data_IF_393421300500
#
_entry.id   IF_393421300500
#
_cell.length_a   1.000
_cell.length_b   1.000
_cell.length_c   1.000
_cell.angle_alpha   90.00
_cell.angle_beta   90.00
_cell.angle_gamma   90.00
#
_symmetry.space_group_name_H-M   'P 1'
#
loop_
_entity.id
_entity.type
_entity.pdbx_description
1 polymer ?
#
# COMPACT_ATOMS: atom_id res chain seq x y z
N UNK A 1 4.04 4.78 4.17
CA UNK A 1 3.88 3.14 3.71
C UNK A 1 5.32 2.85 3.32
N UNK A 2 5.69 1.51 3.64
CA UNK A 2 7.17 0.27 3.69
C UNK A 2 6.58 -0.78 3.89
N UNK A 3 7.42 -1.36 3.20
CA UNK A 3 7.74 -2.92 2.40
C UNK A 3 8.93 -3.42 3.45
N UNK A 4 8.18 -4.19 4.42
CA UNK A 4 9.34 -5.02 5.25
C UNK A 4 9.51 -6.69 4.55
N UNK A 5 10.68 -6.69 4.68
CA UNK A 5 11.20 -8.29 3.93
C UNK A 5 12.46 -7.87 2.70
N UNK A 6 12.80 -9.12 2.35
CA UNK A 6 12.24 -10.46 2.42
C UNK A 6 12.54 -11.33 3.74
N UNK A 7 11.23 -11.42 4.41
CA UNK A 7 11.54 -12.30 5.66
C UNK A 7 12.47 -13.74 5.23
N UNK A 8 12.68 -14.85 6.05
CA UNK A 8 13.35 -15.83 5.48
C UNK A 8 12.17 -17.10 5.89
N UNK A 9 11.40 -17.05 7.23
CA UNK A 9 10.31 -17.40 7.00
C UNK A 9 9.61 -17.03 6.37
N UNK A 10 8.41 -18.16 5.55
CA UNK A 10 7.46 -17.87 4.54
C UNK A 10 6.49 -18.04 5.23
N UNK A 11 5.30 -17.37 4.76
CA UNK A 11 3.76 -17.24 5.53
C UNK A 11 3.18 -18.57 4.79
N UNK A 12 1.91 -18.71 5.41
CA UNK A 12 0.77 -20.04 5.07
C UNK A 12 0.73 -20.36 3.50
N UNK A 13 0.92 -19.04 2.72
CA UNK A 13 0.81 -19.07 1.32
C UNK A 13 1.93 -18.98 0.38
N UNK A 14 3.15 -18.53 1.24
CA UNK A 14 4.72 -18.13 0.85
C UNK A 14 4.79 -16.89 0.35
N UNK A 15 3.92 -16.32 1.52
CA UNK A 15 4.45 -14.66 1.52
C UNK A 15 5.86 -14.76 2.24
N UNK A 16 6.12 -13.41 1.74
CA UNK A 16 7.66 -12.90 2.00
C UNK A 16 8.45 -11.62 2.41
N UNK A 17 7.21 -10.88 2.16
CA UNK A 17 6.96 -9.39 2.68
C UNK A 17 5.59 -8.58 3.35
N UNK A 18 5.93 -7.76 4.28
CA UNK A 18 4.35 -6.90 4.47
C UNK A 18 4.62 -5.94 3.67
N UNK A 19 3.76 -5.37 3.41
CA UNK A 19 3.19 -3.74 3.16
C UNK A 19 2.85 -3.35 4.24
N UNK A 20 2.98 -2.15 4.73
CA UNK A 20 2.84 -1.80 6.38
C UNK A 20 2.30 0.12 6.03
N UNK A 21 1.06 -0.09 6.34
CA UNK A 21 0.29 1.43 5.94
C UNK A 21 0.19 1.78 7.08
N UNK A 22 0.55 3.33 7.94
CA UNK A 22 -0.36 4.11 8.89
C UNK A 22 -1.19 5.32 8.20
N UNK A 23 -2.40 5.20 8.40
CA UNK A 23 -2.39 6.62 8.61
C UNK A 23 -2.00 7.65 9.76
N UNK A 24 -1.91 8.62 9.58
CA UNK A 24 -1.25 9.88 9.91
C UNK A 24 -2.21 10.76 11.17
N UNK A 25 -3.43 10.82 10.68
CA UNK A 25 -4.82 11.35 11.08
C UNK A 25 -4.96 10.00 12.61
N UNK A 26 -6.03 9.53 12.07
CA UNK A 26 -6.59 8.65 12.75
C UNK A 26 -5.64 7.02 13.51
N UNK A 27 -4.32 7.39 13.18
CA UNK A 27 -3.58 6.40 13.68
C UNK A 27 -3.66 4.90 13.68
N UNK A 28 -4.71 4.75 12.52
CA UNK A 28 -5.07 3.20 11.92
C UNK A 28 -3.25 2.27 11.10
N UNK A 29 -3.93 1.14 11.51
CA UNK A 29 -2.55 0.41 11.17
C UNK A 29 -3.21 -0.31 9.96
N UNK A 30 -1.96 -0.92 8.37
CA UNK A 30 -2.76 -1.68 7.98
C UNK A 30 -1.18 -2.59 7.85
N UNK A 31 -1.43 -3.87 7.89
CA UNK A 31 -0.32 -4.88 7.58
C UNK A 31 -0.96 -5.98 6.39
N UNK A 32 -0.35 -5.71 5.50
CA UNK A 32 -1.02 -6.88 4.20
C UNK A 32 0.63 -7.55 3.83
N UNK A 33 0.03 -9.51 3.76
CA UNK A 33 1.39 -10.04 3.54
C UNK A 33 1.54 -10.27 2.20
N UNK A 34 2.55 -10.30 1.22
CA UNK A 34 2.69 -10.10 -0.41
C UNK A 34 4.05 -11.43 -0.11
N UNK A 35 3.72 -11.94 -1.58
CA UNK A 35 4.57 -12.55 -1.80
C UNK A 35 6.21 -12.32 -2.34
N UNK A 36 5.96 -11.20 -3.10
CA UNK A 36 6.75 -10.30 -4.06
C UNK A 36 6.35 -8.72 -3.51
N UNK A 37 7.19 -8.61 -3.93
CA UNK A 37 7.51 -6.51 -3.75
C UNK A 37 6.83 -5.81 -4.82
N UNK A 38 6.42 -6.69 -5.77
CA UNK A 38 5.73 -5.75 -7.10
C UNK A 38 4.42 -5.77 -6.72
N UNK A 39 3.75 -6.73 -5.68
CA UNK A 39 2.38 -6.91 -5.72
C UNK A 39 2.05 -5.32 -4.07
N UNK A 40 2.91 -4.99 -4.55
CA UNK A 40 2.45 -3.73 -3.06
C UNK A 40 1.62 -2.26 -3.99
N UNK A 41 1.86 -2.05 -5.16
CA UNK A 41 1.35 -1.45 -5.97
C UNK A 41 -0.04 -1.59 -6.31
N UNK A 42 -0.25 -3.05 -6.66
CA UNK A 42 -1.47 -3.53 -6.92
C UNK A 42 -2.53 -3.47 -5.20
N UNK A 43 -1.99 -4.08 -4.61
CA UNK A 43 -2.87 -4.09 -3.26
C UNK A 43 -2.88 -3.00 -2.77
N UNK A 44 -2.30 -1.68 -3.00
CA UNK A 44 -2.67 -0.09 -2.49
C UNK A 44 -3.88 0.09 -2.82
N UNK A 45 -4.11 -0.32 -4.30
CA UNK A 45 -4.54 0.59 -5.84
C UNK A 45 -6.43 -0.19 -5.33
N UNK A 46 -6.28 -1.25 -5.59
CA UNK A 46 -7.20 -2.74 -5.57
C UNK A 46 -7.70 -2.96 -4.47
N UNK A 47 -6.91 -2.80 -3.42
CA UNK A 47 -7.73 -3.43 -1.88
C UNK A 47 -7.72 -2.26 -1.01
N UNK A 48 -6.50 -1.88 -0.73
CA UNK A 48 -6.76 -0.90 0.48
C UNK A 48 -7.24 0.11 0.22
N UNK A 49 -7.03 1.00 -0.99
CA UNK A 49 -7.69 2.24 -1.09
C UNK A 49 -9.23 2.58 -1.11
N UNK A 50 -9.87 1.24 -1.65
CA UNK A 50 -11.25 1.33 -1.55
C UNK A 50 -11.40 1.20 -0.54
N UNK A 51 -11.07 0.25 0.15
CA UNK A 51 -11.17 -0.47 1.49
C UNK A 51 -11.62 1.51 2.66
N UNK A 52 -10.11 1.91 2.73
CA UNK A 52 -10.51 3.47 3.42
C UNK A 52 -11.33 4.16 2.82
N UNK A 53 -11.34 4.49 1.55
CA UNK A 53 -12.58 5.36 1.34
C UNK A 53 -13.54 4.89 1.19
N UNK A 54 -14.46 4.03 1.38
CA UNK A 54 -15.45 3.23 1.68
C UNK A 54 -15.55 3.39 3.54
N UNK A 55 -14.51 3.30 4.55
CA UNK A 55 -14.75 3.30 5.82
C UNK A 55 -14.48 4.82 6.35
N UNK A 56 -14.02 5.36 5.60
CA UNK A 56 -13.99 6.75 6.00
C UNK A 56 -15.22 7.73 5.49
N UNK A 57 -15.65 7.50 4.44
CA UNK A 57 -16.61 7.94 3.74
C UNK A 57 -16.18 9.39 2.87
N UNK A 58 -14.51 9.28 2.76
CA UNK A 58 -13.84 10.61 1.95
C UNK A 58 -12.53 9.91 1.08
N UNK A 59 -12.53 10.95 0.20
CA UNK A 59 -11.36 10.41 -0.83
C UNK A 59 -10.14 10.77 -0.09
N UNK A 60 -9.32 9.63 -0.66
CA UNK A 60 -7.87 9.56 -0.19
C UNK A 60 -6.96 10.83 -1.15
N UNK A 61 -6.66 11.45 -0.44
CA UNK A 61 -6.30 13.19 -1.19
C UNK A 61 -5.18 12.55 -1.77
N UNK A 62 -3.80 12.19 -1.11
CA UNK A 62 -2.43 11.68 -0.71
C UNK A 62 -2.47 10.74 -0.10
N UNK A 63 -1.04 10.02 -0.70
CA UNK A 63 -0.16 8.74 -0.53
C UNK A 63 1.39 9.35 -0.47
N UNK A 64 1.97 8.98 1.08
CA UNK A 64 3.02 8.95 0.95
C UNK A 64 3.86 7.97 1.19
N UNK A 65 5.12 7.57 0.65
CA UNK A 65 6.10 6.56 0.45
C UNK A 65 7.39 7.19 0.68
N UNK A 66 7.82 6.30 1.10
CA UNK A 66 9.27 6.37 1.69
C UNK A 66 10.79 6.60 0.34
N UNK A 67 9.71 6.63 -0.84
CA UNK A 67 10.35 6.56 -2.34
C UNK A 67 11.06 5.27 -2.19
N UNK A 68 10.95 4.33 -1.83
CA UNK A 68 11.36 2.89 -2.36
C UNK A 68 10.59 2.46 -3.81
N UNK A 69 11.60 1.87 -4.73
CA UNK A 69 11.14 1.94 -6.41
C UNK A 69 10.11 0.62 -6.49
N UNK A 70 9.71 0.36 -5.59
CA UNK A 70 8.44 -0.65 -5.36
C UNK A 70 7.14 -0.31 -5.29
N UNK A 71 6.86 0.95 -4.99
CA UNK A 71 5.36 2.05 -4.97
C UNK A 71 5.74 3.09 -6.51
N UNK A 72 6.92 2.83 -7.21
CA UNK A 72 6.94 3.67 -8.46
C UNK A 72 6.68 3.39 -9.95
N UNK A 73 6.10 2.03 -9.24
CA UNK A 73 5.32 1.51 -10.68
C UNK A 73 4.13 2.23 -11.49
N UNK A 74 4.23 2.66 -12.71
CA UNK A 74 3.24 3.66 -12.75
C UNK A 74 2.09 4.20 -12.31
N UNK A 75 0.96 2.84 -12.39
CA UNK A 75 -0.08 2.94 -11.78
C UNK A 75 -0.79 4.01 -10.89
N UNK A 76 0.51 3.97 -9.43
CA UNK A 76 -0.06 4.52 -8.03
C UNK A 76 0.27 6.37 -8.65
N UNK A 77 1.09 6.10 -9.58
CA UNK A 77 2.02 7.74 -9.83
C UNK A 77 0.82 8.20 -11.23
N UNK A 78 0.01 7.22 -11.46
CA UNK A 78 -0.95 7.93 -12.39
C UNK A 78 -2.28 7.62 -11.98
N UNK A 79 -2.57 7.22 -10.97
CA UNK A 79 -4.08 7.49 -9.58
C UNK A 79 -3.32 9.14 -8.84
N UNK A 80 -2.46 9.11 -8.62
CA UNK A 80 -1.68 10.44 -7.72
C UNK A 80 -2.06 11.54 -8.56
N UNK A 81 -1.63 11.75 -9.53
CA UNK A 81 -1.84 12.65 -10.85
C UNK A 81 -3.17 13.08 -11.06
N UNK A 82 -4.08 11.83 -11.30
CA UNK A 82 -5.42 12.12 -11.34
C UNK A 82 -6.07 12.52 -10.81
N UNK A 83 -6.37 12.11 -9.59
CA UNK A 83 -6.98 12.94 -8.29
C UNK A 83 -6.34 14.08 -7.53
N UNK A 84 -5.54 14.54 -8.46
CA UNK A 84 -4.90 16.20 -8.13
C UNK A 84 -6.06 17.28 -8.60
N UNK A 85 -7.07 16.98 -9.42
CA UNK A 85 -8.17 18.15 -9.84
C UNK A 85 -9.48 17.95 -8.91
#
# INVERSE_FOLDING_TARGET
>A
MDLVGPFPVRGSKGERYFLTIVDDWSRLMWAYPLKQKDHAASTIRDDWLPFVERQSGHPCKSIRTDRGGEFLGGDLTAWAQETRH
#
